data_IF_211338928377
#
_entry.id   IF_211338928377
#
_cell.length_a   1.000
_cell.length_b   1.000
_cell.length_c   1.000
_cell.angle_alpha   90.00
_cell.angle_beta   90.00
_cell.angle_gamma   90.00
#
_symmetry.space_group_name_H-M   'P 1'
#
loop_
_entity.id
_entity.type
_entity.pdbx_description
1 polymer ?
#
# COMPACT_ATOMS: atom_id res chain seq x y z
N UNK A 1 -24.91 6.14 2.10
CA UNK A 1 -24.81 4.56 1.92
C UNK A 1 -23.31 4.44 1.78
N UNK A 2 -22.59 3.65 3.22
CA UNK A 2 -21.75 3.70 3.83
C UNK A 2 -21.50 2.42 3.33
N UNK A 3 -20.16 2.28 2.29
CA UNK A 3 -19.37 1.07 1.65
C UNK A 3 -18.79 0.47 3.38
N UNK A 4 -19.07 -0.69 3.35
CA UNK A 4 -18.90 -1.76 4.72
C UNK A 4 -17.29 -1.61 4.47
N UNK A 5 -16.71 -1.92 5.40
CA UNK A 5 -14.92 -2.11 5.40
C UNK A 5 -15.28 -3.67 4.57
N UNK A 6 -13.46 -3.71 4.00
CA UNK A 6 -13.27 -5.44 3.72
C UNK A 6 -13.23 -6.19 5.29
N UNK A 7 -13.42 -7.33 5.25
CA UNK A 7 -12.45 -8.15 6.32
C UNK A 7 -11.23 -7.99 6.48
N UNK A 8 -10.70 -7.81 5.58
CA UNK A 8 -8.86 -7.64 6.24
C UNK A 8 -8.66 -6.19 6.78
N UNK A 9 -9.22 -5.12 6.61
CA UNK A 9 -9.47 -4.16 7.07
C UNK A 9 -10.51 -4.33 8.20
N UNK A 10 -9.39 -4.79 9.52
CA UNK A 10 -9.89 -4.11 10.68
C UNK A 10 -9.55 -2.70 11.44
N UNK A 11 -10.34 -1.99 12.62
CA UNK A 11 -10.02 -1.26 13.22
C UNK A 11 -8.03 -1.19 13.29
N UNK A 12 -7.63 -1.93 13.88
CA UNK A 12 -6.09 -1.96 14.33
C UNK A 12 -5.10 -2.25 13.13
N UNK A 13 -5.93 -2.56 11.95
CA UNK A 13 -5.05 -2.57 10.61
C UNK A 13 -5.06 -1.42 9.99
N UNK A 14 -6.44 -0.41 10.28
CA UNK A 14 -6.24 0.58 9.79
C UNK A 14 -5.16 2.08 10.66
N UNK A 15 -5.68 1.58 11.50
CA UNK A 15 -4.64 2.68 12.68
C UNK A 15 -2.89 2.20 12.11
N UNK A 16 -2.69 0.73 12.31
CA UNK A 16 -1.30 0.57 12.10
C UNK A 16 -1.11 1.37 10.59
N UNK A 17 -1.86 1.18 9.62
CA UNK A 17 -1.70 1.56 7.78
C UNK A 17 -1.96 3.07 8.21
N UNK A 18 -2.75 3.86 8.62
CA UNK A 18 -2.89 5.38 8.46
C UNK A 18 -1.77 6.15 9.48
N UNK A 19 -0.87 5.30 10.01
CA UNK A 19 0.05 5.60 10.75
C UNK A 19 1.90 6.07 9.96
N UNK A 20 1.70 5.39 8.81
CA UNK A 20 2.77 5.24 7.64
C UNK A 20 2.77 6.50 7.11
N UNK A 21 3.86 7.24 6.57
CA UNK A 21 4.15 8.51 5.48
C UNK A 21 3.98 8.20 4.77
N UNK A 22 3.96 6.65 4.30
CA UNK A 22 3.55 6.13 2.91
C UNK A 22 2.15 6.25 2.52
N UNK A 23 1.08 6.21 3.81
CA UNK A 23 -0.09 6.09 3.42
C UNK A 23 -0.47 7.28 3.41
N UNK A 24 -1.43 7.84 2.46
CA UNK A 24 -1.88 9.08 2.93
C UNK A 24 -3.82 9.10 3.18
N UNK A 25 -4.22 8.29 3.22
CA UNK A 25 -5.90 7.79 3.11
C UNK A 25 -5.98 6.45 2.74
N UNK A 26 -6.92 6.08 3.79
CA UNK A 26 -7.62 4.58 3.38
C UNK A 26 -9.34 4.58 3.34
N UNK A 27 -9.73 4.29 2.44
CA UNK A 27 -11.17 4.82 1.69
C UNK A 27 -11.93 3.51 2.77
N UNK A 28 -13.47 3.83 3.14
CA UNK A 28 -14.19 3.13 4.00
C UNK A 28 -14.03 1.67 3.22
N UNK A 29 -14.30 1.47 1.82
CA UNK A 29 -14.20 0.50 1.12
C UNK A 29 -12.59 -0.50 0.84
N UNK A 30 -11.95 -0.07 1.79
CA UNK A 30 -10.40 -0.72 1.77
C UNK A 30 -9.30 -0.39 0.84
N UNK A 31 -9.61 0.99 0.21
CA UNK A 31 -8.86 1.46 -0.93
C UNK A 31 -7.63 2.78 -0.13
N UNK A 32 -6.61 1.84 -0.17
CA UNK A 32 -5.22 2.72 0.03
C UNK A 32 -4.79 3.59 -0.81
N UNK A 33 -5.09 5.09 -0.74
CA UNK A 33 -3.99 5.86 -1.03
C UNK A 33 -2.73 6.27 -0.66
N UNK A 34 -1.50 5.78 -1.39
CA UNK A 34 -0.27 5.72 -1.17
C UNK A 34 0.58 7.87 -1.60
N UNK A 35 1.16 7.76 -0.55
CA UNK A 35 1.63 9.04 -0.96
C UNK A 35 2.76 9.41 -2.16
N UNK A 36 2.54 10.70 -2.81
CA UNK A 36 3.50 10.71 -4.16
C UNK A 36 4.69 10.08 -3.68
N UNK A 37 4.89 10.46 -2.56
CA UNK A 37 6.87 10.60 -2.53
C UNK A 37 7.09 8.69 -2.36
N UNK A 38 6.41 8.42 -1.52
CA UNK A 38 6.73 6.51 -1.47
C UNK A 38 6.25 5.95 -2.77
N UNK A 39 5.57 6.08 -3.56
CA UNK A 39 5.08 5.90 -5.15
C UNK A 39 6.20 6.10 -6.09
N UNK A 40 7.06 7.24 -5.85
CA UNK A 40 8.05 7.48 -6.71
C UNK A 40 9.42 7.41 -6.32
N UNK A 41 9.21 6.79 -4.57
CA UNK A 41 10.53 5.81 -4.93
C UNK A 41 10.56 4.13 -4.21
N UNK A 42 9.06 3.86 -4.43
CA UNK A 42 8.55 2.67 -4.55
C UNK A 42 8.99 1.63 -6.20
N UNK A 43 8.98 2.95 -6.92
CA UNK A 43 9.15 2.72 -8.29
C UNK A 43 10.73 2.66 -8.63
N UNK A 44 11.49 3.91 -8.31
CA UNK A 44 12.50 3.82 -8.44
C UNK A 44 13.36 2.39 -8.03
N UNK A 45 13.24 1.96 -6.70
CA UNK A 45 13.40 1.12 -5.51
C UNK A 45 13.66 -0.27 -6.59
N UNK A 46 12.57 -0.56 -7.55
CA UNK A 46 11.91 -1.73 -8.37
C UNK A 46 12.44 -1.94 -9.06
N UNK A 47 12.90 -0.35 -9.81
CA UNK A 47 13.77 -0.56 -11.35
C UNK A 47 15.28 -1.08 -10.77
N UNK A 48 15.72 -0.92 -9.15
CA UNK A 48 17.46 -1.22 -9.23
C UNK A 48 17.08 -2.89 -9.19
N UNK A 49 15.89 -3.55 -8.93
CA UNK A 49 16.05 -4.94 -8.95
C UNK A 49 15.16 -5.77 -7.62
N UNK A 50 14.86 -4.54 -6.67
CA UNK A 50 14.36 -4.81 -5.10
C UNK A 50 12.89 -5.41 -5.49
N UNK A 51 12.29 -6.82 -4.83
CA UNK A 51 11.32 -6.91 -4.59
C UNK A 51 9.88 -6.05 -4.74
N UNK A 52 8.90 -6.02 -4.51
CA UNK A 52 7.90 -4.93 -3.95
C UNK A 52 7.85 -5.83 -2.47
N UNK A 53 7.34 -6.75 -2.29
CA UNK A 53 7.88 -7.03 -0.79
C UNK A 53 8.21 -6.32 -0.12
N UNK A 54 9.47 -6.17 -0.25
CA UNK A 54 10.78 -5.63 0.18
C UNK A 54 10.64 -4.24 0.47
N UNK A 55 9.98 -3.05 -0.60
CA UNK A 55 10.08 -2.43 -0.63
C UNK A 55 8.79 -1.32 -0.01
N UNK A 56 8.08 -2.21 0.24
CA UNK A 56 6.52 -1.71 1.69
C UNK A 56 7.41 -2.46 2.69
N UNK A 57 8.06 -3.30 3.05
CA UNK A 57 8.24 -3.64 4.28
C UNK A 57 9.26 -2.80 4.81
N UNK A 58 10.17 -2.15 3.82
CA UNK A 58 10.75 -1.07 4.27
C UNK A 58 10.43 0.13 4.73
N UNK A 59 9.12 0.38 4.32
CA UNK A 59 8.32 1.42 4.19
C UNK A 59 7.23 1.13 5.55
N UNK A 60 7.56 0.01 6.13
CA UNK A 60 6.83 -0.25 7.41
C UNK A 60 4.96 -1.09 7.31
N UNK A 61 5.17 -1.39 6.01
CA UNK A 61 3.72 -2.12 5.83
C UNK A 61 3.69 -3.24 6.13
N UNK A 62 2.58 -3.93 6.94
CA UNK A 62 2.67 -5.56 7.68
C UNK A 62 1.82 -6.21 6.44
N UNK A 63 3.52 -7.24 5.62
CA UNK A 63 2.60 -7.85 3.91
C UNK A 63 1.68 -8.57 4.56
N UNK A 64 1.40 -9.24 5.90
CA UNK A 64 0.32 -9.99 5.88
C UNK A 64 -1.32 -9.19 6.03
N UNK A 65 -1.04 -8.18 6.41
CA UNK A 65 -2.45 -7.32 6.03
C UNK A 65 -2.71 -6.92 4.90
N UNK A 66 -1.61 -6.43 4.45
CA UNK A 66 -2.07 -5.71 3.27
C UNK A 66 -1.80 -6.72 1.59
N UNK A 67 -1.20 -7.76 1.99
CA UNK A 67 -1.21 -9.03 0.98
C UNK A 67 -0.05 -8.81 -0.20
N UNK A 68 0.53 -9.62 -0.59
CA UNK A 68 1.61 -9.83 -1.61
C UNK A 68 0.87 -9.29 -2.92
N UNK A 69 -0.35 -9.71 -3.21
CA UNK A 69 -1.39 -9.71 -4.27
C UNK A 69 -1.53 -8.04 -4.45
N UNK A 70 -1.54 -7.23 -3.50
CA UNK A 70 -2.13 -5.63 -3.33
C UNK A 70 -0.71 -5.09 -3.90
N UNK A 71 0.03 -5.40 -3.40
CA UNK A 71 1.35 -4.96 -3.38
C UNK A 71 1.65 -4.68 -5.00
N UNK A 72 2.00 -6.17 -4.98
CA UNK A 72 2.40 -6.16 -6.72
C UNK A 72 1.17 -5.95 -7.74
N UNK A 73 0.21 -5.25 -6.93
CA UNK A 73 -0.60 -4.97 -8.13
C UNK A 73 -0.28 -3.39 -8.37
N UNK A 74 -0.65 -2.82 -6.94
CA UNK A 74 -0.30 -1.44 -6.78
C UNK A 74 0.94 -0.82 -7.49
N UNK A 75 2.02 -1.49 -7.45
CA UNK A 75 3.05 -1.23 -8.41
C UNK A 75 3.30 -1.44 -9.52
N UNK A 76 2.49 -2.16 -10.07
CA UNK A 76 2.17 -2.72 -11.47
C UNK A 76 1.47 -1.55 -12.27
N UNK A 77 0.18 -0.72 -11.23
CA UNK A 77 -0.24 0.61 -11.71
C UNK A 77 0.46 1.27 -12.17
N UNK A 78 1.41 1.37 -11.15
CA UNK A 78 2.22 3.30 -11.12
C UNK A 78 3.38 2.75 -11.97
N UNK A 79 3.83 1.89 -12.22
CA UNK A 79 4.51 1.63 -13.77
C UNK A 79 3.79 2.15 -15.15
N UNK A 80 2.84 1.39 -15.18
CA UNK A 80 1.87 1.37 -16.63
C UNK A 80 1.50 2.54 -16.91
N UNK A 81 0.90 3.61 -16.10
CA UNK A 81 0.47 4.64 -15.91
C UNK A 81 -1.01 4.37 -15.76
N UNK A 82 -1.63 5.26 -15.13
CA UNK A 82 -3.26 4.98 -14.87
C UNK A 82 -3.61 5.89 -15.94
#
# INVERSE_FOLDING_TARGET
>A
MTARAPSWLTESARIQLEALDAVEEISPAGKIRYSEEFRSRAIREYETGRSPAQIFADAGFPLEIVGNKRIERALYRWRHGS
#
